data_IF_687854999975
#
_entry.id   IF_687854999975
#
_cell.length_a   1.000
_cell.length_b   1.000
_cell.length_c   1.000
_cell.angle_alpha   90.00
_cell.angle_beta   90.00
_cell.angle_gamma   90.00
#
_symmetry.space_group_name_H-M   'P 1'
#
loop_
_entity.id
_entity.type
_entity.pdbx_description
1 polymer ?
#
# COMPACT_ATOMS: atom_id res chain seq x y z
N UNK A 1 1.73 11.11 -22.73
CA UNK A 1 0.45 11.18 -20.91
C UNK A 1 0.78 11.77 -20.48
N UNK A 2 0.18 12.69 -20.12
CA UNK A 2 0.80 14.00 -18.75
C UNK A 2 -0.25 13.43 -17.62
N UNK A 3 1.28 13.59 -16.79
CA UNK A 3 1.07 12.82 -15.64
C UNK A 3 1.44 14.47 -14.77
N UNK A 4 0.42 14.90 -14.18
CA UNK A 4 0.19 16.22 -13.47
C UNK A 4 1.15 15.78 -11.94
N UNK A 5 2.18 16.80 -11.67
CA UNK A 5 2.66 16.22 -10.72
C UNK A 5 2.82 17.92 -9.64
N UNK A 6 1.85 17.61 -8.62
CA UNK A 6 1.52 18.63 -7.11
C UNK A 6 2.46 18.18 -6.36
N UNK A 7 3.48 19.34 -5.89
CA UNK A 7 3.90 18.86 -4.64
C UNK A 7 3.50 20.15 -3.64
N UNK A 8 3.00 19.69 -2.60
CA UNK A 8 2.41 20.43 -1.68
C UNK A 8 3.42 20.21 -0.43
N UNK A 9 4.28 21.87 -0.37
CA UNK A 9 5.09 21.73 1.23
C UNK A 9 4.02 21.49 2.25
N UNK A 10 4.27 20.85 2.92
CA UNK A 10 3.83 20.27 4.27
C UNK A 10 4.74 20.03 5.77
N UNK A 11 5.05 20.91 6.27
CA UNK A 11 6.53 20.55 7.46
C UNK A 11 6.03 19.98 8.48
N UNK A 12 4.14 20.05 9.28
CA UNK A 12 4.01 19.54 9.66
C UNK A 12 3.10 18.09 9.19
N UNK A 13 3.07 17.23 10.48
CA UNK A 13 2.69 15.94 10.16
C UNK A 13 1.89 15.92 9.84
N UNK A 14 0.79 16.34 11.10
CA UNK A 14 -0.93 16.45 11.08
C UNK A 14 -1.24 17.09 10.00
N UNK A 15 -1.03 17.90 9.74
CA UNK A 15 -1.64 18.73 8.37
C UNK A 15 -1.14 18.07 6.99
N UNK A 16 -0.04 17.06 7.07
CA UNK A 16 0.32 16.39 6.00
C UNK A 16 -0.64 14.97 6.01
N UNK A 17 -1.12 14.53 7.13
CA UNK A 17 -2.37 13.10 7.01
C UNK A 17 -3.47 14.02 6.58
N UNK A 18 -3.90 14.83 7.08
CA UNK A 18 -5.07 15.76 6.63
C UNK A 18 -5.46 16.20 5.22
N UNK A 19 -3.94 16.18 4.72
CA UNK A 19 -3.85 16.45 3.25
C UNK A 19 -4.18 15.51 2.32
N UNK A 20 -3.38 14.24 2.74
CA UNK A 20 -3.44 13.07 2.13
C UNK A 20 -4.87 12.75 2.22
N UNK A 21 -6.00 12.75 3.33
CA UNK A 21 -6.87 12.55 3.44
C UNK A 21 -8.05 13.42 2.45
N UNK A 22 -7.65 14.85 2.40
CA UNK A 22 -8.54 15.68 2.32
C UNK A 22 -8.42 15.15 0.45
N UNK A 23 -7.12 15.13 -0.10
CA UNK A 23 -7.13 14.94 -1.58
C UNK A 23 -7.77 13.45 -2.16
N UNK A 24 -7.71 12.41 -1.39
CA UNK A 24 -8.16 11.00 -1.46
C UNK A 24 -9.88 11.03 -1.59
N UNK A 25 -10.18 11.65 -0.76
CA UNK A 25 -11.70 12.05 -0.26
C UNK A 25 -12.67 12.73 -0.94
N UNK A 26 -11.81 14.00 -1.41
CA UNK A 26 -12.32 15.01 -2.08
C UNK A 26 -11.75 15.59 -3.15
N UNK A 27 -10.67 15.59 -3.31
CA UNK A 27 -10.20 16.71 -4.50
C UNK A 27 -9.67 15.96 -5.38
N UNK A 28 -9.49 14.94 -5.50
CA UNK A 28 -8.96 14.12 -7.02
C UNK A 28 -10.14 13.22 -7.47
N UNK A 29 -11.30 12.70 -6.44
CA UNK A 29 -12.36 12.27 -6.89
C UNK A 29 -12.81 13.60 -7.70
N UNK A 30 -13.30 14.53 -6.77
CA UNK A 30 -14.16 16.01 -7.67
C UNK A 30 -13.86 16.12 -8.82
N UNK A 31 -12.14 16.81 -8.60
CA UNK A 31 -11.16 17.41 -10.13
C UNK A 31 -10.96 16.62 -10.77
N UNK A 32 -10.43 15.58 -10.63
CA UNK A 32 -9.73 14.61 -11.86
C UNK A 32 -10.50 13.48 -11.96
N UNK A 33 -11.54 12.98 -11.29
CA UNK A 33 -12.38 11.91 -11.74
C UNK A 33 -12.02 10.54 -11.47
N UNK A 34 -11.06 10.62 -10.48
CA UNK A 34 -10.43 9.29 -9.80
C UNK A 34 -10.93 8.95 -8.80
N UNK A 35 -12.30 7.92 -8.89
CA UNK A 35 -12.33 7.24 -7.79
C UNK A 35 -11.52 7.11 -6.51
N UNK A 36 -11.54 6.97 -5.11
CA UNK A 36 -10.73 6.81 -4.14
C UNK A 36 -10.25 5.40 -4.22
N UNK A 37 -10.75 4.09 -4.50
CA UNK A 37 -10.46 3.19 -4.87
C UNK A 37 -9.49 2.90 -6.02
N UNK A 38 -9.13 3.75 -6.72
CA UNK A 38 -8.31 3.47 -8.14
C UNK A 38 -7.24 4.25 -7.25
N UNK A 39 -7.02 5.01 -6.26
CA UNK A 39 -6.11 5.90 -5.85
C UNK A 39 -5.17 4.80 -4.98
N UNK A 40 -3.96 5.03 -4.79
CA UNK A 40 -3.15 4.46 -4.02
C UNK A 40 -2.31 5.49 -3.18
N UNK A 41 -2.21 5.51 -2.11
CA UNK A 41 -1.34 6.12 -1.03
C UNK A 41 -0.09 5.06 -0.53
N UNK A 42 1.49 5.90 -0.88
CA UNK A 42 2.44 5.28 -0.88
C UNK A 42 2.94 6.32 -0.05
N UNK A 43 4.04 5.35 0.50
CA UNK A 43 4.76 5.75 1.95
C UNK A 43 6.15 5.57 1.41
N UNK A 44 7.68 5.91 2.21
CA UNK A 44 8.54 5.20 2.06
C UNK A 44 8.81 4.24 3.15
N UNK A 45 8.01 4.41 4.52
CA UNK A 45 8.06 3.92 6.23
C UNK A 45 6.63 3.37 6.20
N UNK A 46 6.92 2.35 7.43
CA UNK A 46 5.40 2.32 8.02
C UNK A 46 5.50 2.80 9.49
N UNK A 47 6.07 3.55 10.26
CA UNK A 47 6.48 3.83 10.92
C UNK A 47 6.37 5.87 11.42
N UNK A 48 6.03 6.46 12.15
CA UNK A 48 5.84 7.68 12.43
C UNK A 48 4.83 8.14 12.01
N UNK A 49 4.02 9.83 11.66
CA UNK A 49 2.94 10.17 11.47
C UNK A 49 2.38 10.29 10.16
N UNK A 50 3.83 9.98 9.04
CA UNK A 50 3.13 9.85 7.57
C UNK A 50 3.87 8.30 7.32
N UNK A 51 3.38 7.27 8.30
CA UNK A 51 3.96 6.12 8.07
C UNK A 51 2.37 5.10 7.56
N UNK A 52 2.26 4.06 7.12
CA UNK A 52 1.38 3.46 6.48
C UNK A 52 0.54 3.41 7.59
N UNK A 53 0.61 2.96 8.89
CA UNK A 53 -0.68 2.72 10.09
C UNK A 53 -0.85 4.25 10.21
N UNK A 54 -0.39 5.27 10.60
CA UNK A 54 -1.31 6.29 10.75
C UNK A 54 -2.13 6.57 9.80
N UNK A 55 -1.16 6.59 8.42
CA UNK A 55 -1.93 7.00 7.53
C UNK A 55 -3.54 6.04 6.77
N UNK A 56 -3.30 4.53 7.15
CA UNK A 56 -4.18 3.92 7.01
C UNK A 56 -5.16 3.82 7.88
N UNK A 57 -5.34 4.40 9.07
CA UNK A 57 -6.05 4.88 10.19
C UNK A 57 -6.73 5.89 10.05
N UNK A 58 -6.16 6.84 9.38
CA UNK A 58 -7.15 8.50 8.99
C UNK A 58 -7.84 7.88 7.72
N UNK A 59 -7.11 7.09 6.38
CA UNK A 59 -7.58 7.15 5.40
C UNK A 59 -8.68 6.19 5.98
N UNK A 60 -9.07 5.32 6.72
CA UNK A 60 -10.04 4.23 6.46
C UNK A 60 -10.91 5.02 7.68
N UNK A 61 -10.89 6.14 8.26
CA UNK A 61 -12.02 6.94 9.29
C UNK A 61 -12.82 7.94 7.97
N UNK A 62 -11.84 8.50 7.28
CA UNK A 62 -12.42 8.87 6.46
C UNK A 62 -13.20 8.48 5.06
N UNK A 63 -13.00 7.72 4.10
CA UNK A 63 -13.26 6.68 3.29
C UNK A 63 -14.47 5.83 3.70
N UNK A 64 -13.80 4.52 4.87
CA UNK A 64 -15.01 4.34 5.26
C UNK A 64 -14.95 3.86 6.29
N UNK A 65 -15.83 5.24 7.10
CA UNK A 65 -16.35 5.30 8.82
C UNK A 65 -17.23 3.75 8.84
N UNK A 66 -17.32 4.09 10.20
CA UNK A 66 -18.78 3.20 10.88
C UNK A 66 -19.95 3.67 10.62
N UNK A 67 -20.51 2.57 10.29
CA UNK A 67 -22.05 3.31 10.36
C UNK A 67 -23.12 1.69 10.57
N UNK A 68 -24.34 2.42 10.85
CA UNK A 68 -25.11 0.98 10.94
C UNK A 68 -25.79 0.31 10.45
N UNK A 69 -25.60 -0.97 10.73
CA UNK A 69 -25.19 -2.22 10.05
C UNK A 69 -24.12 -2.79 9.59
N UNK A 70 -23.06 -1.89 9.90
CA UNK A 70 -22.00 -2.42 8.88
C UNK A 70 -21.13 -3.17 9.86
N UNK A 71 -20.41 -4.50 9.76
CA UNK A 71 -20.59 -5.27 10.37
C UNK A 71 -18.78 -4.68 10.42
N UNK A 72 -17.85 -5.04 12.01
CA UNK A 72 -16.84 -4.83 12.08
C UNK A 72 -15.76 -5.90 13.08
N UNK A 73 -14.82 -6.56 12.77
CA UNK A 73 -14.15 -7.12 13.67
C UNK A 73 -12.90 -6.74 13.69
N UNK A 74 -12.58 -6.77 15.16
CA UNK A 74 -11.72 -6.42 15.68
C UNK A 74 -10.38 -7.59 16.43
N UNK A 75 -8.96 -6.85 15.36
CA UNK A 75 -8.27 -7.91 15.26
C UNK A 75 -6.92 -7.17 16.13
N UNK A 76 -6.20 -7.50 17.07
CA UNK A 76 -5.09 -6.58 17.85
C UNK A 76 -5.94 -4.59 17.76
N UNK A 77 -4.79 -4.02 17.15
CA UNK A 77 -5.55 -2.93 17.33
C UNK A 77 -5.84 -1.97 15.93
N UNK A 78 -6.00 -3.15 14.84
CA UNK A 78 -7.01 -3.08 13.52
C UNK A 78 -8.48 -3.12 13.95
N UNK A 79 -8.99 -2.75 13.17
CA UNK A 79 -10.43 -2.59 13.38
C UNK A 79 -11.25 -3.22 11.53
N UNK A 80 -11.38 -4.41 11.06
CA UNK A 80 -11.92 -4.48 10.01
C UNK A 80 -12.81 -4.27 9.76
N UNK A 81 -13.29 -3.55 8.79
CA UNK A 81 -14.91 -3.52 8.39
C UNK A 81 -15.12 -3.68 6.80
N UNK A 82 -16.35 -4.15 6.66
CA UNK A 82 -17.19 -4.18 5.47
C UNK A 82 -16.59 -3.05 4.32
N UNK A 83 -16.39 -3.37 3.00
CA UNK A 83 -15.79 -2.33 2.70
C UNK A 83 -14.25 -1.69 2.67
N UNK A 84 -13.78 -2.30 3.63
CA UNK A 84 -12.33 -1.77 3.43
C UNK A 84 -11.29 -2.61 3.02
N UNK A 85 -10.45 -1.90 2.75
CA UNK A 85 -8.83 -2.40 1.51
C UNK A 85 -7.96 -3.25 2.36
N UNK A 86 -7.74 -4.43 2.44
CA UNK A 86 -6.89 -5.25 2.76
C UNK A 86 -5.96 -5.69 1.89
N UNK A 87 -4.41 -6.26 2.41
CA UNK A 87 -3.42 -6.48 1.76
C UNK A 87 -3.06 -7.75 2.38
N UNK A 88 -2.96 -9.26 1.73
CA UNK A 88 -2.24 -10.22 2.29
C UNK A 88 -0.86 -9.99 2.29
N UNK A 89 -0.13 -9.92 3.44
CA UNK A 89 1.12 -10.06 4.26
C UNK A 89 1.88 -10.67 3.57
N UNK A 90 1.39 -12.36 3.48
CA UNK A 90 2.41 -13.66 3.97
C UNK A 90 1.51 -14.70 2.03
N UNK A 91 2.65 -15.05 1.79
CA UNK A 91 2.26 -15.94 0.88
C UNK A 91 1.43 -17.55 1.60
N UNK A 92 0.38 -17.08 1.56
CA UNK A 92 -0.87 -18.81 1.75
C UNK A 92 -1.09 -19.47 0.67
N UNK A 93 -0.57 -20.28 0.43
CA UNK A 93 -0.84 -21.47 -0.32
C UNK A 93 -2.36 -22.54 -0.09
N UNK A 94 -2.63 -21.94 0.99
CA UNK A 94 -4.14 -23.16 1.69
C UNK A 94 -5.66 -22.30 1.09
N UNK A 95 -5.08 -21.13 1.20
CA UNK A 95 -6.29 -20.12 1.28
C UNK A 95 -7.56 -20.37 0.01
N UNK A 96 -8.26 -20.94 0.01
CA UNK A 96 -9.27 -21.59 -1.85
C UNK A 96 -9.99 -20.07 -1.37
N UNK A 97 -10.04 -20.00 -2.74
CA UNK A 97 -10.78 -19.10 -3.12
C UNK A 97 -11.67 -19.32 -4.33
N UNK A 98 -13.07 -18.42 -5.11
CA UNK A 98 -13.75 -18.54 -5.75
C UNK A 98 -14.00 -17.75 -6.69
N UNK A 99 -13.98 -18.19 -8.04
CA UNK A 99 -14.82 -16.96 -9.06
C UNK A 99 -16.02 -16.82 -9.24
N UNK A 100 -16.81 -16.25 -9.62
CA UNK A 100 -17.98 -15.86 -9.80
C UNK A 100 -18.63 -16.89 -11.27
N UNK A 101 -17.71 -17.08 -11.87
CA UNK A 101 -18.29 -17.90 -12.85
C UNK A 101 -18.29 -19.52 -12.53
N UNK A 102 -17.85 -20.36 -11.13
CA UNK A 102 -17.75 -21.17 -10.40
C UNK A 102 -15.97 -22.21 -10.13
N UNK A 103 -15.00 -20.96 -11.01
CA UNK A 103 -13.99 -21.62 -11.05
C UNK A 103 -13.29 -21.48 -9.79
N UNK A 104 -12.60 -22.36 -9.23
CA UNK A 104 -11.82 -22.61 -7.89
C UNK A 104 -10.88 -22.62 -8.15
N UNK A 105 -9.74 -22.57 -6.80
CA UNK A 105 -8.21 -22.70 -6.77
C UNK A 105 -7.73 -22.55 -5.70
N UNK A 106 -6.66 -22.31 -4.77
CA UNK A 106 -6.19 -21.91 -3.52
C UNK A 106 -4.56 -20.90 -3.87
N UNK A 107 -4.52 -20.09 -2.85
CA UNK A 107 -3.52 -19.59 -2.87
C UNK A 107 -3.71 -17.77 -2.86
N UNK A 108 -2.95 -17.27 -1.86
CA UNK A 108 -3.32 -15.77 -1.73
C UNK A 108 -2.29 -15.72 -1.72
N UNK A 109 -1.72 -14.25 -2.48
CA UNK A 109 -0.09 -14.08 -2.02
C UNK A 109 0.11 -12.90 -1.57
N UNK A 110 1.45 -12.70 -0.89
CA UNK A 110 1.97 -11.36 -0.40
C UNK A 110 2.18 -10.12 -1.47
N UNK A 111 1.11 -9.24 -1.13
CA UNK A 111 0.91 -7.87 -1.82
C UNK A 111 -0.26 -7.95 -2.68
N UNK A 112 -1.21 -9.34 -2.58
CA UNK A 112 -2.77 -9.43 -3.08
C UNK A 112 -3.34 -8.16 -1.99
N UNK A 113 -3.72 -7.08 -2.99
CA UNK A 113 -4.85 -6.06 -2.68
C UNK A 113 -6.61 -7.01 -2.44
N UNK A 114 -7.38 -6.78 -1.73
CA UNK A 114 -8.41 -7.22 -2.03
C UNK A 114 -9.43 -6.06 -0.98
N UNK A 115 -10.69 -5.89 -1.08
CA UNK A 115 -12.12 -5.45 -0.78
C UNK A 115 -12.59 -6.54 0.66
N UNK A 116 -13.03 -6.63 1.46
CA UNK A 116 -13.43 -6.98 2.90
C UNK A 116 -15.27 -6.47 1.82
N UNK A 117 -15.47 -7.72 1.59
CA UNK A 117 -17.30 -8.10 1.26
C UNK A 117 -17.99 -7.92 2.26
N UNK A 118 -17.92 -8.92 3.06
CA UNK A 118 -18.65 -9.41 3.78
C UNK A 118 -17.95 -9.50 5.24
N UNK A 119 -18.26 -9.27 6.27
CA UNK A 119 -18.25 -10.05 7.49
C UNK A 119 -19.68 -10.41 8.30
N UNK A 120 -19.40 -11.98 8.56
CA UNK A 120 -20.76 -12.57 9.44
C UNK A 120 -20.94 -12.14 10.95
N UNK A 121 -22.26 -12.41 11.03
CA UNK A 121 -22.69 -12.09 12.27
C UNK A 121 -21.58 -12.04 13.95
N UNK A 122 -21.18 -13.27 13.41
CA UNK A 122 -20.39 -13.68 14.89
C UNK A 122 -18.70 -12.58 14.66
N UNK A 123 -18.29 -12.69 13.51
CA UNK A 123 -17.11 -11.82 13.14
C UNK A 123 -16.30 -12.92 12.98
N UNK A 124 -16.82 -14.02 12.83
CA UNK A 124 -15.37 -15.39 12.62
C UNK A 124 -15.15 -15.53 11.29
N UNK A 125 -15.57 -15.22 10.11
CA UNK A 125 -15.74 -15.11 8.88
C UNK A 125 -15.58 -13.90 8.38
N UNK A 126 -14.53 -13.96 7.26
CA UNK A 126 -14.46 -12.61 6.70
C UNK A 126 -14.56 -13.00 5.22
N UNK A 127 -15.34 -12.77 4.17
CA UNK A 127 -15.54 -12.69 2.58
C UNK A 127 -13.96 -11.86 1.79
N UNK A 128 -13.53 -11.59 1.63
CA UNK A 128 -12.24 -11.20 0.93
C UNK A 128 -12.35 -11.08 -0.19
N UNK A 129 -12.09 -10.01 -1.52
CA UNK A 129 -12.73 -10.29 -3.26
C UNK A 129 -11.22 -9.55 -3.18
N UNK A 130 -10.21 -10.41 -3.97
CA UNK A 130 -9.14 -9.96 -4.39
C UNK A 130 -9.16 -9.96 -5.97
N UNK A 131 -9.12 -9.15 -6.80
CA UNK A 131 -9.50 -8.97 -7.99
C UNK A 131 -10.81 -9.62 -8.34
N UNK A 132 -10.98 -10.90 -9.18
CA UNK A 132 -12.29 -11.75 -9.47
C UNK A 132 -12.40 -12.51 -8.74
N UNK A 133 -11.50 -12.81 -7.86
CA UNK A 133 -11.32 -14.33 -6.45
C UNK A 133 -11.89 -13.67 -5.12
N UNK A 134 -13.12 -14.37 -5.24
CA UNK A 134 -13.46 -14.28 -3.43
C UNK A 134 -12.87 -15.12 -2.75
N UNK A 135 -12.63 -15.04 -1.52
CA UNK A 135 -11.52 -15.89 -0.28
C UNK A 135 -12.21 -16.00 0.80
N UNK A 136 -12.38 -16.83 1.99
CA UNK A 136 -13.02 -16.81 3.19
C UNK A 136 -11.97 -16.88 3.92
N UNK A 137 -11.67 -15.83 5.03
CA UNK A 137 -10.77 -15.88 5.91
C UNK A 137 -11.25 -16.25 7.56
N UNK A 138 -10.90 -17.15 7.78
CA UNK A 138 -11.01 -17.09 9.76
C UNK A 138 -10.23 -16.23 10.41
N UNK A 139 -11.04 -16.01 11.87
CA UNK A 139 -10.22 -15.21 12.81
C UNK A 139 -8.97 -14.89 12.99
N UNK A 140 -7.87 -16.61 12.64
CA UNK A 140 -6.39 -16.91 13.05
C UNK A 140 -5.97 -16.14 11.10
N UNK A 141 -6.21 -16.36 11.10
CA UNK A 141 -5.82 -15.84 9.34
C UNK A 141 -5.86 -14.38 9.23
N UNK A 142 -6.74 -13.42 10.09
CA UNK A 142 -6.57 -12.11 9.89
C UNK A 142 -4.87 -11.50 10.51
N UNK A 143 -4.24 -12.25 10.60
CA UNK A 143 -2.60 -11.86 11.57
C UNK A 143 -2.17 -11.96 9.90
N UNK A 144 -2.46 -12.02 8.79
CA UNK A 144 -1.56 -12.51 7.69
C UNK A 144 -2.48 -10.88 6.68
N UNK A 145 -3.51 -10.03 7.02
CA UNK A 145 -3.67 -9.10 6.79
C UNK A 145 -3.29 -8.33 7.22
N UNK A 146 -3.17 -6.95 6.41
CA UNK A 146 -3.18 -5.13 6.86
C UNK A 146 -3.94 -4.71 6.13
N UNK A 147 -3.94 -3.68 6.68
CA UNK A 147 -4.70 -2.25 5.55
C UNK A 147 -3.94 -1.84 3.98
N UNK A 148 -4.53 -1.56 3.52
CA UNK A 148 -4.20 -1.15 2.37
C UNK A 148 -4.79 0.09 1.73
N UNK A 149 -4.92 0.90 1.98
CA UNK A 149 -4.97 2.25 2.39
C UNK A 149 -4.14 2.89 1.83
N UNK A 150 -3.38 2.85 2.54
CA UNK A 150 -1.98 3.56 2.56
C UNK A 150 -0.68 2.02 2.44
N UNK A 151 0.18 2.05 1.74
CA UNK A 151 1.23 0.96 1.90
C UNK A 151 2.63 1.26 1.23
N UNK A 152 3.66 0.63 2.07
CA UNK A 152 5.06 1.09 1.61
C UNK A 152 5.13 0.59 0.03
N UNK A 153 6.00 2.09 -0.40
CA UNK A 153 6.53 1.44 -1.68
C UNK A 153 7.45 0.01 -2.51
N UNK A 154 7.82 -0.48 -1.36
CA UNK A 154 8.34 -1.86 -1.37
C UNK A 154 6.66 -2.92 -1.52
N UNK A 155 6.20 -2.48 -1.02
CA UNK A 155 5.22 -3.33 -1.20
C UNK A 155 4.10 -3.19 -2.75
N UNK A 156 4.55 -2.18 -3.02
CA UNK A 156 3.75 -1.60 -4.19
C UNK A 156 4.33 -2.24 -5.50
N UNK A 157 5.62 -2.83 -4.88
CA UNK A 157 6.44 -3.23 -6.45
C UNK A 157 5.72 -4.44 -7.02
N UNK A 158 5.76 -3.95 -8.37
CA UNK A 158 4.39 -4.96 -9.38
C UNK A 158 3.46 -4.37 -9.95
N UNK A 159 2.93 -3.45 -9.23
CA UNK A 159 1.53 -2.91 -9.03
C UNK A 159 1.37 -1.66 -9.80
N UNK A 160 0.46 -1.20 -10.02
CA UNK A 160 0.33 0.09 -11.05
C UNK A 160 -1.52 0.68 -10.32
N UNK A 161 -1.55 1.75 -10.35
CA UNK A 161 -2.68 2.47 -9.99
C UNK A 161 -3.00 3.92 -10.89
N UNK A 162 -3.94 3.77 -10.83
CA UNK A 162 -4.63 4.69 -11.86
C UNK A 162 -4.01 6.35 -11.49
N UNK A 163 -4.37 6.62 -9.78
CA UNK A 163 -3.68 7.75 -9.41
C UNK A 163 -2.58 7.20 -8.25
N UNK A 164 -1.58 7.79 -8.17
CA UNK A 164 -0.85 7.57 -7.03
C UNK A 164 -0.47 9.04 -5.95
N UNK A 165 -0.85 9.16 -4.69
CA UNK A 165 -0.51 9.77 -3.76
C UNK A 165 0.91 8.98 -2.97
N UNK A 166 1.92 10.64 -3.24
CA UNK A 166 3.12 9.74 -2.05
C UNK A 166 3.37 10.62 -1.42
N UNK A 167 3.78 10.00 -0.07
CA UNK A 167 3.97 10.61 0.81
C UNK A 167 5.77 10.89 1.14
N UNK A 168 6.28 12.20 0.70
CA UNK A 168 7.55 12.50 1.10
C UNK A 168 7.96 13.34 2.00
N UNK A 169 7.92 12.31 3.35
CA UNK A 169 8.13 12.72 4.89
C UNK A 169 9.55 12.17 5.08
N UNK A 170 10.31 13.14 5.98
CA UNK A 170 11.72 12.57 6.28
C UNK A 170 11.76 11.41 7.08
N UNK A 171 12.62 10.46 6.65
CA UNK A 171 12.45 8.77 7.18
C UNK A 171 13.90 8.16 7.33
N UNK A 172 14.07 6.80 7.59
CA UNK A 172 15.16 6.11 7.35
C UNK A 172 16.22 6.96 6.39
N UNK A 173 17.09 7.35 7.00
CA UNK A 173 17.95 7.35 5.58
C UNK A 173 18.22 6.44 4.69
N UNK A 174 18.35 5.12 5.03
CA UNK A 174 18.22 3.93 3.65
C UNK A 174 17.03 4.24 3.25
N UNK A 175 16.13 4.37 3.26
CA UNK A 175 14.49 5.00 2.22
C UNK A 175 14.60 6.03 1.79
N UNK A 176 15.69 7.05 2.25
CA UNK A 176 15.88 8.50 1.78
C UNK A 176 16.22 8.71 -0.11
N UNK A 177 16.16 7.54 -0.68
CA UNK A 177 17.15 7.39 -1.85
C UNK A 177 16.48 6.94 -3.35
N UNK A 178 17.05 7.72 -4.38
CA UNK A 178 16.41 7.81 -5.57
C UNK A 178 15.89 6.84 -6.00
N UNK A 179 16.20 5.14 -5.60
CA UNK A 179 15.48 4.46 -5.73
C UNK A 179 14.24 3.88 -5.96
N UNK A 180 13.68 4.63 -4.49
CA UNK A 180 12.39 4.52 -3.62
C UNK A 180 11.39 5.62 -3.96
N UNK A 181 12.01 6.41 -4.53
CA UNK A 181 11.24 7.98 -4.97
C UNK A 181 10.83 7.52 -6.72
N UNK A 182 11.66 6.78 -7.41
CA UNK A 182 11.42 6.30 -8.84
C UNK A 182 10.51 5.02 -8.56
N UNK A 183 10.57 3.79 -7.63
CA UNK A 183 9.71 2.95 -7.89
C UNK A 183 8.06 3.59 -7.77
N UNK A 184 8.27 4.59 -6.53
CA UNK A 184 6.59 5.71 -6.36
C UNK A 184 6.05 6.08 -7.49
N UNK A 185 6.95 6.69 -8.23
CA UNK A 185 6.45 7.24 -9.37
C UNK A 185 6.54 6.52 -10.61
N UNK A 186 6.75 5.61 -10.84
CA UNK A 186 6.33 4.60 -12.01
C UNK A 186 5.29 3.47 -11.39
N UNK A 187 4.91 3.58 -10.47
CA UNK A 187 3.38 2.93 -9.69
C UNK A 187 2.48 4.11 -10.70
N UNK A 188 2.34 5.07 -10.64
CA UNK A 188 1.45 6.22 -11.27
C UNK A 188 0.65 5.95 -13.24
N UNK A 189 -0.16 5.67 -13.00
CA UNK A 189 -0.64 5.22 -15.01
C UNK A 189 -0.85 6.67 -15.15
N UNK A 190 -1.75 7.41 -14.79
CA UNK A 190 -2.56 8.39 -14.63
C UNK A 190 -2.02 10.06 -14.14
N UNK A 191 -1.78 9.89 -12.80
CA UNK A 191 -1.64 11.24 -11.77
C UNK A 191 -0.81 10.38 -10.89
N UNK A 192 -0.18 11.73 -10.67
CA UNK A 192 0.77 11.44 -9.27
C UNK A 192 0.88 12.79 -8.76
N UNK A 193 0.75 12.67 -7.75
CA UNK A 193 0.56 13.84 -6.80
C UNK A 193 1.79 13.07 -5.24
N UNK A 194 2.71 14.58 -5.12
CA UNK A 194 3.75 14.53 -4.19
C UNK A 194 3.27 15.40 -3.24
N UNK A 195 2.82 14.67 -1.81
CA UNK A 195 3.01 15.43 -0.82
C UNK A 195 3.95 15.15 0.62
N UNK A 196 4.22 16.22 0.97
CA UNK A 196 5.44 16.23 1.88
C UNK A 196 6.42 17.77 2.20
N UNK A 197 7.67 17.05 2.55
CA UNK A 197 8.80 18.15 2.73
C UNK A 197 9.36 18.42 1.24
N UNK A 198 9.19 19.16 0.65
CA UNK A 198 10.27 19.50 -0.36
C UNK A 198 12.03 18.77 0.08
N UNK A 199 12.49 19.36 0.83
CA UNK A 199 13.83 19.20 1.24
C UNK A 199 13.81 17.33 1.01
N UNK A 200 13.12 16.97 1.61
CA UNK A 200 12.92 15.17 1.85
C UNK A 200 13.30 15.05 0.33
N UNK A 201 11.80 15.52 -0.32
CA UNK A 201 11.90 14.72 -1.95
C UNK A 201 13.39 14.97 -2.85
N UNK A 202 13.81 16.43 -2.88
CA UNK A 202 15.00 16.66 -3.26
C UNK A 202 16.38 15.96 -2.80
N UNK A 203 16.08 15.61 -1.21
CA UNK A 203 17.46 14.42 -0.60
C UNK A 203 17.15 13.35 -1.47
N UNK A 204 15.73 12.88 -1.67
CA UNK A 204 15.72 11.49 -2.16
C UNK A 204 16.22 11.58 -3.69
N UNK A 205 15.20 12.45 -4.41
CA UNK A 205 15.99 12.55 -6.40
C UNK A 205 17.36 12.68 -5.67
N UNK A 206 18.66 13.36 -5.22
CA UNK A 206 19.66 13.58 -5.31
C UNK A 206 20.65 12.30 -4.82
N UNK A 207 19.91 11.83 -4.02
CA UNK A 207 20.59 10.56 -3.63
C UNK A 207 20.53 9.02 -4.17
N UNK A 208 21.91 8.80 -5.16
CA UNK A 208 21.87 7.57 -6.12
C UNK A 208 22.36 6.49 -5.01
N UNK A 209 22.20 6.49 -3.77
CA UNK A 209 22.96 5.44 -3.08
C UNK A 209 22.58 4.32 -3.66
N UNK A 210 22.73 3.38 -4.22
CA UNK A 210 22.55 1.99 -4.51
C UNK A 210 22.78 0.87 -3.22
N UNK A 211 22.19 0.67 -2.55
CA UNK A 211 22.44 -0.78 -1.58
C UNK A 211 23.33 -1.43 -2.48
N UNK A 212 24.77 -1.39 -2.00
CA UNK A 212 25.65 -2.51 -2.54
C UNK A 212 25.11 -4.25 -1.97
N UNK A 213 24.98 -4.78 -2.78
CA UNK A 213 24.94 -6.34 -2.53
C UNK A 213 26.03 -7.18 -2.25
N UNK A 214 26.85 -7.31 -1.09
CA UNK A 214 27.57 -8.19 -0.84
C UNK A 214 27.22 -9.51 -0.94
N UNK A 215 27.00 -9.85 -2.59
CA UNK A 215 27.12 -11.27 -3.33
C UNK A 215 28.22 -11.88 -3.30
N UNK A 216 28.73 -12.86 -2.79
CA UNK A 216 30.02 -13.78 -3.02
C UNK A 216 30.29 -14.27 -4.53
N UNK A 217 29.24 -13.95 -5.26
CA UNK A 217 29.28 -14.22 -6.87
C UNK A 217 30.94 -13.99 -7.18
N UNK A 218 30.86 -12.54 -7.11
CA UNK A 218 32.17 -11.78 -7.82
C UNK A 218 33.49 -12.77 -7.40
N UNK A 219 33.27 -13.25 -6.06
CA UNK A 219 34.39 -14.22 -5.50
C UNK A 219 34.56 -15.51 -5.90
N UNK A 220 33.18 -16.36 -6.05
CA UNK A 220 33.02 -17.11 -6.44
C UNK A 220 33.43 -17.69 -8.06
N UNK A 221 32.87 -16.47 -9.15
CA UNK A 221 33.44 -16.40 -10.37
C UNK A 221 35.01 -16.47 -10.49
N UNK A 222 35.41 -15.79 -9.81
CA UNK A 222 36.83 -15.61 -9.49
C UNK A 222 38.09 -17.04 -9.62
N UNK A 223 37.48 -17.84 -8.23
CA UNK A 223 37.90 -19.02 -8.27
C UNK A 223 37.51 -19.76 -9.20
N UNK A 224 36.33 -20.36 -9.55
CA UNK A 224 35.57 -21.10 -10.71
C UNK A 224 37.01 -21.10 -11.91
N UNK A 225 37.78 -19.24 -11.92
CA UNK A 225 38.82 -19.43 -13.22
C UNK A 225 39.94 -19.57 -13.33
N UNK A 226 40.10 -19.88 -12.38
CA UNK A 226 41.68 -20.59 -11.75
C UNK A 226 41.69 -22.26 -11.34
N UNK A 227 40.83 -22.56 -11.73
CA UNK A 227 40.56 -24.01 -11.91
C UNK A 227 40.56 -24.88 -13.26
N UNK A 228 41.02 -23.95 -14.16
CA UNK A 228 40.94 -24.43 -15.77
C UNK A 228 42.50 -24.59 -16.02
#
# INVERSE_FOLDING_TARGET
VGSEMCIRDSRDSVRLVETVVELCKTRLPDKMGIPADELQVLTPTRRGDAGTRSLNFALQAALNPPKPGKQERRFGELIFREGDRVMQTRNDYDVVWQKEDGTAGTGIFNGDVGKIAKIDPSGELLEIVFDDRTATYTSDMLAELDMAYAMTVHKAQGSEYRGVVFVGAPCAPSLMVRGVLYTAITRARELLVIVGDDSAVNKMAENDRRSRRYSGLKWRLRKGGEEK
#
